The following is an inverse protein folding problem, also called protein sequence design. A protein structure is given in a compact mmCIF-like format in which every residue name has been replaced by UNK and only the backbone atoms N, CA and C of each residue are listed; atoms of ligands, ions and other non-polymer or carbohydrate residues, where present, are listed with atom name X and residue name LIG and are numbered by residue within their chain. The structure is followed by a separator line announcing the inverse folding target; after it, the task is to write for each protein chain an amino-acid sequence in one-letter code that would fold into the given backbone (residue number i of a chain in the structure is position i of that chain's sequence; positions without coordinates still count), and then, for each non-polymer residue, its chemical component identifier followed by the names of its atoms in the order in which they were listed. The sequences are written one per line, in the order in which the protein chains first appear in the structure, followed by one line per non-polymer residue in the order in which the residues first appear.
data_IF_410653761962
#
_entry.id   IF_410653761962
#
_cell.length_a   1.000
_cell.length_b   1.000
_cell.length_c   1.000
_cell.angle_alpha   90.00
_cell.angle_beta   90.00
_cell.angle_gamma   90.00
#
_symmetry.space_group_name_H-M   'P 1'
#
loop_
_entity.id
_entity.type
_entity.pdbx_description
1 polymer ?
#
# COMPACT_ATOMS: atom_id res chain seq x y z
N UNK A 1 -7.00 -1.83 12.78
CA UNK A 1 -7.16 -2.35 11.33
C UNK A 1 -5.99 -1.65 10.18
N UNK A 2 -5.67 -0.31 10.54
CA UNK A 2 -4.32 -0.21 9.92
C UNK A 2 -2.93 -0.84 10.13
N UNK A 3 -3.21 -0.79 11.52
CA UNK A 3 -1.94 -1.25 11.72
C UNK A 3 -1.78 -2.93 11.65
N UNK A 4 -2.93 -3.54 11.57
CA UNK A 4 -2.77 -5.13 11.55
C UNK A 4 -2.16 -4.88 9.96
N UNK A 5 -3.00 -4.52 8.83
CA UNK A 5 -2.96 -4.02 7.59
C UNK A 5 -1.18 -4.09 7.51
N UNK A 6 -0.78 -3.02 8.03
CA UNK A 6 1.04 -2.54 8.25
C UNK A 6 1.59 -3.62 8.25
N UNK A 7 1.63 -4.38 9.69
CA UNK A 7 2.65 -5.73 9.74
C UNK A 7 2.74 -6.95 8.93
N UNK A 8 1.20 -6.96 8.64
CA UNK A 8 1.15 -7.87 7.79
C UNK A 8 1.81 -7.69 6.17
N UNK A 9 1.86 -6.68 5.86
CA UNK A 9 2.73 -6.05 4.30
C UNK A 9 4.17 -5.98 4.36
N UNK A 10 4.32 -5.65 5.90
CA UNK A 10 5.97 -4.92 5.51
C UNK A 10 6.93 -5.42 5.39
N UNK A 11 7.14 -6.74 6.04
CA UNK A 11 7.57 -7.69 5.34
C UNK A 11 7.84 -8.56 3.98
N UNK A 12 6.63 -8.83 3.66
CA UNK A 12 6.60 -8.99 2.24
C UNK A 12 7.30 -8.26 1.52
N UNK A 13 6.89 -6.86 1.62
CA UNK A 13 7.42 -5.86 0.98
C UNK A 13 8.45 -5.44 1.00
N UNK A 14 9.39 -5.74 2.15
CA UNK A 14 10.98 -5.49 2.03
C UNK A 14 11.75 -6.79 2.19
N UNK A 15 10.85 -7.94 2.16
CA UNK A 15 12.05 -8.95 0.70
C UNK A 15 11.97 -8.91 -0.48
N UNK A 16 11.42 -7.68 -0.96
CA UNK A 16 11.28 -7.49 -2.55
C UNK A 16 11.86 -6.01 -2.47
N UNK A 17 12.36 -5.30 -1.82
CA UNK A 17 13.10 -4.29 -1.71
C UNK A 17 12.39 -2.93 -2.04
N UNK A 18 10.90 -2.87 -0.95
CA UNK A 18 10.30 -2.23 -1.20
C UNK A 18 9.95 -2.05 0.47
N UNK A 19 10.19 -0.52 0.73
CA UNK A 19 9.88 0.39 1.64
C UNK A 19 8.70 0.53 2.20
N UNK A 20 7.88 0.13 3.42
CA UNK A 20 6.50 0.56 3.33
C UNK A 20 6.61 1.58 4.58
N UNK A 21 6.32 3.04 4.00
CA UNK A 21 6.07 3.91 4.81
C UNK A 21 4.62 4.20 5.53
N UNK A 22 3.75 3.69 4.89
CA UNK A 22 2.47 3.58 5.72
C UNK A 22 0.93 3.06 5.35
N UNK A 23 -0.08 2.81 6.04
CA UNK A 23 -1.40 2.49 5.34
C UNK A 23 -2.20 3.59 6.16
N UNK A 24 -3.15 3.80 5.38
CA UNK A 24 -4.49 4.29 6.08
C UNK A 24 -5.20 4.29 5.27
N UNK A 25 -7.08 4.43 5.46
CA UNK A 25 -8.03 4.29 5.32
C UNK A 25 -8.59 5.95 4.99
N UNK A 26 -9.38 5.73 4.46
CA UNK A 26 -9.90 7.18 3.14
C UNK A 26 -10.70 6.84 2.60
N UNK A 27 -11.32 8.01 2.29
CA UNK A 27 -12.99 7.79 1.55
C UNK A 27 -12.55 8.54 0.35
N UNK A 28 -12.71 8.09 -1.16
CA UNK A 28 -12.70 9.24 -1.67
C UNK A 28 -13.98 8.42 -2.93
N UNK A 29 -14.00 9.88 -3.32
CA UNK A 29 -15.82 9.81 -4.56
C UNK A 29 -16.67 8.80 -3.54
N UNK A 30 -17.02 8.67 -2.13
CA UNK A 30 -17.66 7.90 -1.32
C UNK A 30 -17.42 6.47 -1.41
N UNK A 31 -16.34 6.36 -1.99
CA UNK A 31 -16.03 4.79 -1.79
C UNK A 31 -14.88 4.89 -0.89
N UNK A 32 -14.49 3.44 -0.14
CA UNK A 32 -13.57 3.21 1.16
C UNK A 32 -11.97 2.84 -0.05
N UNK A 33 -10.85 3.68 0.53
CA UNK A 33 -9.79 3.47 -0.35
C UNK A 33 -8.96 3.17 0.98
N UNK A 34 -7.70 2.30 0.59
CA UNK A 34 -6.95 1.80 1.46
C UNK A 34 -5.93 2.59 0.61
N UNK A 35 -4.88 3.51 1.38
CA UNK A 35 -3.81 3.85 0.83
C UNK A 35 -2.77 3.11 1.20
N UNK A 36 -1.96 2.38 0.38
CA UNK A 36 -0.51 2.38 0.87
C UNK A 36 0.83 3.03 -0.02
N UNK A 37 1.50 3.36 1.06
CA UNK A 37 2.39 4.37 0.85
C UNK A 37 3.82 3.56 0.74
N UNK A 38 4.37 3.34 -0.55
CA UNK A 38 5.80 2.95 -0.61
C UNK A 38 6.64 3.56 -1.33
N UNK A 39 8.11 3.11 -0.68
CA UNK A 39 9.82 3.87 -0.72
C UNK A 39 10.46 3.20 -1.76
N UNK A 40 10.75 3.56 -2.44
CA UNK A 40 12.67 2.40 -2.39
C UNK A 40 13.34 2.82 -1.05
N UNK A 41 13.93 1.68 -1.37
CA UNK A 41 14.82 2.00 -0.26
C UNK A 41 16.26 2.58 -0.28
N UNK A 42 16.62 2.74 -1.90
CA UNK A 42 18.13 3.06 -2.10
C UNK A 42 17.88 4.98 -2.61
N UNK A 43 16.34 5.29 -2.23
CA UNK A 43 16.05 6.41 -2.74
C UNK A 43 15.53 7.26 -3.93
N UNK A 44 15.52 5.99 -5.13
CA UNK A 44 14.77 6.04 -5.91
C UNK A 44 13.56 6.52 -6.03
N UNK A 45 13.41 7.00 -7.49
CA UNK A 45 11.99 7.39 -7.32
C UNK A 45 11.20 6.33 -7.72
N UNK A 46 9.75 6.45 -7.46
CA UNK A 46 9.06 5.13 -7.34
C UNK A 46 8.39 4.98 -8.94
N UNK A 47 8.19 4.23 -9.90
CA UNK A 47 7.79 4.06 -10.84
C UNK A 47 6.66 3.17 -10.79
N UNK A 48 5.88 3.02 -11.68
CA UNK A 48 4.69 2.21 -12.02
C UNK A 48 4.66 0.75 -11.99
N UNK A 49 5.93 0.36 -12.17
CA UNK A 49 6.35 -1.04 -12.20
C UNK A 49 6.37 -1.48 -10.49
N UNK A 50 7.22 -0.56 -9.73
CA UNK A 50 7.12 -0.78 -8.34
C UNK A 50 5.66 -0.79 -7.66
N UNK A 51 4.77 0.01 -7.87
CA UNK A 51 3.46 0.37 -7.86
C UNK A 51 2.69 -1.01 -7.64
N UNK A 52 2.97 -1.13 -9.17
CA UNK A 52 2.26 -2.41 -9.85
C UNK A 52 2.82 -3.99 -8.48
N UNK A 53 3.89 -4.31 -9.03
CA UNK A 53 4.91 -5.23 -8.29
C UNK A 53 3.81 -5.19 -6.42
N UNK A 54 4.02 -4.21 -6.17
CA UNK A 54 3.63 -3.77 -4.62
C UNK A 54 2.51 -4.25 -4.69
N UNK A 55 1.42 -3.72 -4.96
CA UNK A 55 0.07 -4.05 -5.06
C UNK A 55 0.04 -5.73 -5.48
N UNK A 56 0.31 -6.86 -6.30
CA UNK A 56 0.71 -7.67 -6.91
C UNK A 56 0.70 -8.41 -5.17
N UNK A 57 1.88 -7.89 -4.39
CA UNK A 57 2.12 -8.42 -3.04
C UNK A 57 1.45 -8.05 -1.83
N UNK A 58 0.54 -6.82 -1.71
CA UNK A 58 -0.36 -6.65 -1.02
C UNK A 58 -1.46 -7.21 -1.39
N UNK A 59 -2.38 -7.02 -2.14
CA UNK A 59 -3.57 -7.68 -2.09
C UNK A 59 -3.93 -8.75 -1.75
N UNK A 60 -3.49 -9.58 -2.21
CA UNK A 60 -3.33 -11.38 -1.33
C UNK A 60 -3.68 -11.18 -0.10
N UNK A 61 -2.48 -10.85 0.09
CA UNK A 61 -2.26 -10.57 2.34
C UNK A 61 -3.28 -9.67 2.36
N UNK A 62 -4.27 -8.79 2.10
CA UNK A 62 -5.08 -8.44 2.69
C UNK A 62 -6.12 -9.47 2.60
N UNK A 63 -6.17 -9.86 1.49
CA UNK A 63 -7.19 -11.05 1.42
C UNK A 63 -7.47 -12.17 2.20
N UNK A 64 -6.22 -12.52 2.46
CA UNK A 64 -5.95 -13.43 3.49
C UNK A 64 -6.27 -12.87 5.01
N UNK A 65 -6.03 -11.88 5.35
CA UNK A 65 -6.61 -11.29 6.62
C UNK A 65 -7.86 -11.35 6.88
N UNK A 66 -8.65 -11.58 6.26
CA UNK A 66 -10.35 -11.77 6.04
C UNK A 66 -10.98 -10.82 7.09
N UNK A 67 -10.44 -9.46 6.66
CA UNK A 67 -10.59 -8.27 7.05
C UNK A 67 -12.43 -7.91 6.86
N UNK A 68 -13.32 -7.04 7.66
CA UNK A 68 -14.55 -6.64 7.16
C UNK A 68 -14.97 -5.80 6.24
N UNK A 69 -14.21 -5.51 5.18
CA UNK A 69 -13.75 -4.73 4.12
C UNK A 69 -15.01 -5.63 3.17
N UNK A 70 -16.06 -5.19 2.54
CA UNK A 70 -16.69 -5.54 1.50
C UNK A 70 -16.27 -4.90 0.25
N UNK A 71 -16.08 -3.93 -0.30
CA UNK A 71 -15.48 -2.94 -1.06
C UNK A 71 -14.81 -2.02 -0.78
N UNK A 72 -13.86 -2.74 -1.45
CA UNK A 72 -12.76 -1.30 -1.57
C UNK A 72 -11.67 -1.25 -2.73
N UNK A 73 -10.87 0.48 -2.55
CA UNK A 73 -10.05 0.26 -3.86
C UNK A 73 -8.86 0.49 -3.02
N UNK A 74 -7.69 -0.29 -3.51
CA UNK A 74 -6.46 -0.54 -3.13
C UNK A 74 -5.63 0.67 -4.07
N UNK A 75 -5.05 1.69 -3.50
CA UNK A 75 -4.17 2.57 -4.07
C UNK A 75 -2.63 2.59 -3.38
N UNK A 76 -1.92 2.46 -4.33
CA UNK A 76 -0.32 2.36 -3.57
C UNK A 76 0.55 2.95 -4.49
N UNK A 77 0.72 4.07 -3.74
CA UNK A 77 1.70 5.35 -4.44
C UNK A 77 2.71 5.56 -3.19
N UNK A 78 3.86 6.04 -3.97
CA UNK A 78 4.75 6.90 -3.12
C UNK A 78 4.47 8.08 -2.56
N UNK A 79 5.36 8.53 -1.51
CA UNK A 79 5.10 9.66 -0.36
C UNK A 79 5.57 10.49 -0.95
N UNK A 80 6.07 10.93 -2.17
CA UNK A 80 6.50 11.71 -3.00
C UNK A 80 5.37 12.21 -3.68
N UNK A 81 4.95 11.79 -4.09
CA UNK A 81 3.16 12.01 -5.30
C UNK A 81 2.45 12.76 -4.30
N UNK A 82 2.47 12.53 -2.93
CA UNK A 82 1.32 12.71 -2.12
C UNK A 82 1.64 14.30 -1.59
N UNK A 83 2.79 14.89 -1.99
CA UNK A 83 3.04 16.20 -1.25
C UNK A 83 3.08 17.05 -2.99
N UNK A 84 3.06 16.39 -4.29
CA UNK A 84 2.71 17.11 -5.38
C UNK A 84 1.42 17.72 -5.53
N UNK A 85 0.80 18.02 -4.78
CA UNK A 85 -0.08 18.65 -5.04
C UNK A 85 -0.37 19.88 -5.83
#
# INVERSE_FOLDING_TARGET
MEEKIYEAVKEPLEKENITLVGVHFGKEDGEETLFVTIENPNGDPVDTDLCVKATKIVDPIIDSLDLDLENYVLDVGSKGEEENE
#
